data_IF_225325131197
#
_entry.id   IF_225325131197
#
_cell.length_a   1.000
_cell.length_b   1.000
_cell.length_c   1.000
_cell.angle_alpha   90.00
_cell.angle_beta   90.00
_cell.angle_gamma   90.00
#
_symmetry.space_group_name_H-M   'P 1'
#
loop_
_entity.id
_entity.type
_entity.pdbx_description
1 polymer ?
#
# COMPACT_ATOMS: atom_id res chain seq x y z
N UNK A 1 19.15 -9.03 -16.56
CA UNK A 1 18.38 -7.90 -16.62
C UNK A 1 17.36 -7.51 -15.58
N UNK A 2 17.42 -6.32 -15.23
CA UNK A 2 15.87 -5.95 -14.81
C UNK A 2 14.26 -6.38 -15.20
N UNK A 3 13.49 -6.51 -14.97
CA UNK A 3 12.60 -7.03 -16.09
C UNK A 3 12.34 -5.70 -16.95
N UNK A 4 11.68 -5.97 -18.30
CA UNK A 4 11.89 -5.00 -18.91
C UNK A 4 10.34 -3.78 -18.48
N UNK A 5 10.34 -2.84 -18.38
CA UNK A 5 8.80 -1.74 -18.59
C UNK A 5 7.86 -2.23 -18.95
N UNK A 6 7.55 -3.17 -18.56
CA UNK A 6 6.19 -3.97 -18.95
C UNK A 6 4.65 -2.85 -18.92
N UNK A 7 4.47 -2.49 -19.71
CA UNK A 7 3.50 -1.42 -20.20
C UNK A 7 2.26 -1.92 -19.49
N UNK A 8 1.24 -1.57 -18.60
CA UNK A 8 -0.04 -1.77 -18.37
C UNK A 8 -1.10 -1.31 -19.00
N UNK A 9 -1.85 -2.27 -19.59
CA UNK A 9 -2.87 -1.25 -20.35
C UNK A 9 -3.72 0.28 -19.92
N UNK A 10 -3.79 0.20 -18.41
CA UNK A 10 -4.39 1.21 -17.93
C UNK A 10 -3.77 2.34 -17.16
N UNK A 11 -2.18 2.21 -17.99
CA UNK A 11 -1.23 2.98 -17.50
C UNK A 11 -1.49 4.23 -18.52
N UNK A 12 -2.39 5.11 -18.33
CA UNK A 12 -2.97 6.59 -19.13
C UNK A 12 -1.97 7.59 -18.90
N UNK A 13 -0.34 7.36 -18.12
CA UNK A 13 0.48 8.02 -17.71
C UNK A 13 2.00 7.37 -18.56
N UNK A 14 1.61 6.56 -19.96
CA UNK A 14 2.55 6.53 -20.81
C UNK A 14 3.33 7.90 -20.95
N UNK A 15 4.45 8.05 -20.77
CA UNK A 15 5.22 8.74 -20.84
C UNK A 15 5.94 9.80 -20.13
N UNK A 16 4.66 9.94 -18.95
CA UNK A 16 5.61 11.18 -17.61
C UNK A 16 6.91 10.16 -17.24
N UNK A 17 7.73 11.51 -17.52
CA UNK A 17 8.78 11.44 -16.77
C UNK A 17 9.17 12.22 -15.84
N UNK A 18 10.31 12.06 -15.47
CA UNK A 18 10.81 13.20 -13.56
C UNK A 18 10.69 14.38 -14.25
N UNK A 19 10.42 15.03 -15.39
CA UNK A 19 10.43 16.22 -15.60
C UNK A 19 8.93 16.69 -16.03
N UNK A 20 8.24 15.51 -16.75
CA UNK A 20 6.77 16.13 -16.73
C UNK A 20 6.30 16.09 -15.14
N UNK A 21 6.38 15.56 -14.21
CA UNK A 21 6.36 15.39 -12.78
C UNK A 21 6.70 16.77 -11.83
N UNK A 22 8.09 17.05 -11.84
CA UNK A 22 8.75 18.12 -11.31
C UNK A 22 9.42 18.78 -12.46
N UNK A 23 8.62 20.49 -13.40
CA UNK A 23 8.87 20.86 -14.09
C UNK A 23 9.87 21.87 -13.43
N UNK A 24 11.29 22.07 -12.83
CA UNK A 24 11.59 22.41 -11.98
C UNK A 24 13.45 22.66 -12.39
N UNK A 25 13.97 23.52 -12.09
CA UNK A 25 15.57 23.69 -11.94
C UNK A 25 16.24 22.09 -10.85
N UNK A 26 15.16 21.86 -9.47
CA UNK A 26 15.55 20.74 -9.07
C UNK A 26 15.10 19.44 -9.66
N UNK A 27 13.61 19.07 -10.43
CA UNK A 27 13.22 18.19 -11.58
C UNK A 27 14.53 18.14 -12.88
N UNK A 28 15.31 18.88 -13.46
CA UNK A 28 16.00 18.82 -14.52
C UNK A 28 17.79 18.00 -13.78
N UNK A 29 17.73 18.25 -12.51
CA UNK A 29 18.96 17.65 -11.12
C UNK A 29 18.80 16.26 -11.10
N UNK A 30 17.60 15.97 -11.35
CA UNK A 30 16.68 14.77 -10.27
C UNK A 30 16.72 13.91 -11.80
N UNK A 31 16.58 14.32 -13.05
CA UNK A 31 16.46 13.94 -14.45
C UNK A 31 17.82 13.95 -14.49
N UNK A 32 18.95 14.12 -14.48
CA UNK A 32 20.46 14.52 -14.50
C UNK A 32 21.13 13.14 -14.14
N UNK A 33 20.78 12.99 -12.89
CA UNK A 33 21.75 12.49 -11.72
C UNK A 33 20.79 10.80 -11.70
N UNK A 34 19.38 10.56 -12.59
CA UNK A 34 19.01 9.53 -12.85
C UNK A 34 19.66 9.03 -13.98
N UNK A 35 20.16 9.64 -14.91
CA UNK A 35 20.30 9.54 -16.24
C UNK A 35 21.64 8.86 -15.98
N UNK A 36 22.71 9.63 -14.96
CA UNK A 36 23.91 9.12 -15.19
C UNK A 36 24.50 8.11 -14.43
N UNK A 37 23.42 8.18 -12.87
CA UNK A 37 23.15 6.57 -12.05
C UNK A 37 22.63 5.72 -13.09
N UNK A 38 22.00 5.52 -14.16
CA UNK A 38 21.44 4.74 -15.13
C UNK A 38 22.35 4.11 -15.93
N UNK A 39 23.48 5.18 -16.27
CA UNK A 39 24.40 5.27 -17.63
C UNK A 39 25.45 3.98 -16.37
N UNK A 40 26.01 4.99 -15.46
CA UNK A 40 27.27 4.46 -14.46
C UNK A 40 26.69 2.52 -14.39
N UNK A 41 25.75 2.47 -14.03
CA UNK A 41 25.39 0.81 -13.64
C UNK A 41 25.27 0.29 -14.56
N UNK A 42 25.59 0.25 -15.77
CA UNK A 42 25.28 -0.23 -17.02
C UNK A 42 26.12 -0.42 -17.77
N UNK A 43 27.59 0.16 -17.47
CA UNK A 43 28.68 -0.37 -17.30
C UNK A 43 29.82 -0.91 -16.72
N UNK A 44 30.72 -1.37 -17.07
CA UNK A 44 31.49 -2.63 -16.06
C UNK A 44 32.41 -1.68 -15.50
N UNK A 45 32.96 -2.28 -14.29
CA UNK A 45 33.86 -1.13 -13.29
C UNK A 45 34.86 -1.19 -14.34
N UNK A 46 35.49 -1.51 -14.69
CA UNK A 46 37.16 -1.42 -15.59
C UNK A 46 36.96 -0.39 -16.60
N UNK A 47 35.07 0.03 -16.75
CA UNK A 47 35.49 1.10 -18.00
C UNK A 47 34.81 2.40 -17.60
N UNK A 48 34.44 2.17 -16.13
CA UNK A 48 33.36 3.41 -15.96
C UNK A 48 34.44 5.23 -15.43
N UNK A 49 36.13 4.66 -15.48
CA UNK A 49 36.95 5.80 -15.28
C UNK A 49 36.91 6.74 -16.76
N UNK A 50 36.28 6.70 -17.77
CA UNK A 50 36.27 7.62 -18.65
C UNK A 50 34.91 7.43 -19.12
N UNK A 51 33.68 7.16 -18.57
CA UNK A 51 32.65 7.29 -18.14
C UNK A 51 32.19 8.97 -18.30
N UNK A 52 32.81 9.66 -17.88
CA UNK A 52 31.97 10.99 -17.47
C UNK A 52 33.42 12.12 -17.78
N UNK A 53 33.10 13.71 -18.28
CA UNK A 53 34.18 14.08 -18.27
C UNK A 53 34.36 15.30 -17.12
N UNK A 54 35.62 15.59 -16.63
CA UNK A 54 35.86 16.49 -15.91
C UNK A 54 34.94 17.88 -15.83
N UNK A 55 34.52 18.16 -17.17
CA UNK A 55 33.63 18.95 -17.55
C UNK A 55 32.14 18.87 -16.76
N UNK A 56 31.49 17.35 -17.05
CA UNK A 56 30.07 17.55 -17.04
C UNK A 56 30.05 17.08 -15.35
N UNK A 57 30.98 16.95 -14.39
CA UNK A 57 30.87 16.64 -13.13
C UNK A 57 30.99 18.42 -12.37
N UNK A 58 31.71 19.31 -12.97
CA UNK A 58 31.07 20.64 -12.57
C UNK A 58 30.01 21.13 -12.62
N UNK A 59 29.71 21.08 -14.48
CA UNK A 59 28.19 20.86 -14.86
C UNK A 59 27.16 20.85 -13.55
N UNK A 60 27.35 19.64 -13.05
CA UNK A 60 26.20 19.16 -12.11
C UNK A 60 25.96 19.50 -11.09
N UNK A 61 26.90 19.95 -10.25
CA UNK A 61 27.75 20.58 -9.34
C UNK A 61 27.05 21.82 -9.08
N UNK A 62 27.71 22.52 -10.14
CA UNK A 62 26.83 24.02 -10.56
C UNK A 62 25.70 23.92 -10.40
N UNK A 63 24.97 22.71 -11.21
CA UNK A 63 23.23 22.64 -11.51
C UNK A 63 22.32 22.67 -9.75
N UNK A 64 23.20 21.37 -9.09
CA UNK A 64 22.47 21.06 -8.15
C UNK A 64 23.03 22.71 -6.91
N UNK A 65 23.90 23.60 -7.28
CA UNK A 65 24.18 24.70 -6.40
C UNK A 65 23.26 25.74 -6.36
N UNK A 66 22.59 26.00 -7.82
CA UNK A 66 21.70 26.45 -8.63
C UNK A 66 20.31 26.03 -8.11
N UNK A 67 19.82 25.17 -7.75
CA UNK A 67 19.05 24.39 -8.11
C UNK A 67 17.75 24.31 -7.10
N UNK A 68 18.72 25.24 -5.96
CA UNK A 68 17.80 25.42 -4.75
C UNK A 68 16.81 24.30 -3.69
N UNK A 69 17.67 22.60 -4.00
CA UNK A 69 17.54 21.93 -3.28
C UNK A 69 17.08 22.20 -1.90
N UNK A 70 16.05 20.96 -1.75
CA UNK A 70 15.82 21.46 -0.02
C UNK A 70 17.02 19.98 0.94
N UNK A 71 17.31 21.01 1.97
CA UNK A 71 18.54 19.92 2.89
C UNK A 71 18.39 18.75 2.74
N UNK A 72 16.92 18.10 2.97
CA UNK A 72 17.15 16.67 3.14
C UNK A 72 17.48 15.38 1.45
N UNK A 73 17.23 16.60 0.64
CA UNK A 73 17.56 16.10 -1.25
C UNK A 73 18.68 16.00 -1.43
N UNK A 74 19.41 17.57 -0.71
CA UNK A 74 20.70 18.04 -1.37
C UNK A 74 21.79 16.99 -0.82
N UNK A 75 21.85 16.44 0.00
CA UNK A 75 23.45 15.24 0.55
C UNK A 75 23.17 14.51 -0.63
N UNK A 76 21.56 13.65 -0.92
CA UNK A 76 21.75 12.42 -2.01
C UNK A 76 22.06 13.07 -3.57
N UNK A 77 21.79 14.31 -3.61
CA UNK A 77 22.15 14.96 -4.65
C UNK A 77 23.52 15.52 -5.06
N UNK A 78 23.85 15.86 -3.53
CA UNK A 78 25.72 15.96 -3.38
C UNK A 78 26.51 14.51 -3.90
N UNK A 79 25.96 13.41 -3.53
CA UNK A 79 26.57 12.48 -3.59
C UNK A 79 26.76 11.31 -4.68
N UNK A 80 25.50 12.05 -5.62
CA UNK A 80 25.39 11.34 -6.71
C UNK A 80 25.81 12.29 -8.33
N UNK A 81 26.19 13.62 -7.90
CA UNK A 81 26.65 14.34 -8.43
C UNK A 81 28.56 14.31 -8.27
N UNK A 82 29.14 14.08 -7.28
CA UNK A 82 30.43 13.14 -6.96
C UNK A 82 30.79 11.98 -7.86
N UNK A 83 29.35 10.79 -7.95
CA UNK A 83 29.80 9.71 -8.88
C UNK A 83 30.32 10.19 -10.36
N UNK A 84 29.60 11.17 -10.75
CA UNK A 84 30.65 11.99 -12.08
C UNK A 84 31.34 12.45 -11.97
N UNK A 85 32.33 13.30 -10.67
CA UNK A 85 33.65 12.50 -10.69
C UNK A 85 34.70 12.13 -10.62
N UNK A 86 33.64 10.72 -9.69
CA UNK A 86 34.94 9.86 -9.77
C UNK A 86 34.39 8.89 -10.07
N UNK A 87 33.70 8.02 -11.08
CA UNK A 87 32.74 7.61 -11.28
C UNK A 87 33.53 5.88 -10.88
N UNK A 88 35.00 5.77 -11.02
CA UNK A 88 35.47 4.35 -10.98
C UNK A 88 35.80 3.92 -9.24
N UNK A 89 35.75 5.14 -8.67
CA UNK A 89 35.66 4.81 -6.73
C UNK A 89 34.22 5.09 -6.51
N UNK A 90 32.65 5.33 -7.01
CA UNK A 90 32.24 5.35 -6.27
C UNK A 90 31.15 4.02 -5.51
N UNK A 91 30.72 3.98 -4.97
CA UNK A 91 30.36 2.60 -3.83
C UNK A 91 29.12 2.60 -4.27
N UNK A 92 29.07 1.20 -4.90
CA UNK A 92 27.79 0.55 -5.49
C UNK A 92 26.54 0.66 -4.14
N UNK A 93 26.73 0.31 -2.85
CA UNK A 93 25.98 0.25 -2.19
C UNK A 93 25.53 1.36 -1.60
N UNK A 94 26.57 2.66 -1.90
CA UNK A 94 25.88 4.03 -1.20
C UNK A 94 25.13 4.20 -2.23
N UNK A 95 25.46 4.08 -3.85
CA UNK A 95 24.87 4.84 -4.45
C UNK A 95 23.45 4.41 -4.53
N UNK A 96 23.49 3.01 -4.03
CA UNK A 96 22.16 2.29 -4.11
C UNK A 96 21.28 2.77 -3.28
N UNK A 97 21.96 3.10 -1.98
CA UNK A 97 20.70 3.76 -1.04
C UNK A 97 20.52 5.13 -1.21
N UNK A 98 21.09 5.92 -1.72
CA UNK A 98 21.04 6.73 -1.78
C UNK A 98 19.70 7.33 -2.96
N UNK A 99 20.16 6.91 -4.26
CA UNK A 99 18.58 6.48 -4.74
C UNK A 99 17.07 5.83 -4.29
N UNK A 100 17.63 5.01 -3.32
CA UNK A 100 16.57 4.54 -2.21
C UNK A 100 16.01 5.94 -1.82
N UNK A 101 16.63 6.93 -1.05
CA UNK A 101 16.22 7.94 -0.41
C UNK A 101 15.72 8.84 -1.41
N UNK A 102 16.60 9.10 -2.20
CA UNK A 102 15.67 10.22 -3.42
C UNK A 102 13.94 9.57 -4.15
N UNK A 103 14.38 8.41 -4.04
CA UNK A 103 12.93 7.73 -4.62
C UNK A 103 11.92 8.19 -3.27
N UNK A 104 12.06 8.08 -2.08
CA UNK A 104 11.64 8.24 -1.19
C UNK A 104 10.76 9.76 -1.28
N UNK A 105 11.66 10.14 -1.40
CA UNK A 105 11.87 11.71 -1.56
C UNK A 105 10.92 11.93 -2.26
N UNK A 106 10.41 11.25 -4.06
CA UNK A 106 10.04 11.94 -4.60
C UNK A 106 8.31 11.12 -4.45
N UNK A 107 8.38 10.26 -3.70
CA UNK A 107 6.70 9.18 -3.51
C UNK A 107 6.14 10.42 -2.15
N UNK A 108 6.89 10.83 -1.32
CA UNK A 108 6.23 12.18 -0.55
C UNK A 108 5.42 13.02 -1.38
N UNK A 109 6.29 12.86 -2.35
CA UNK A 109 5.77 14.49 -3.47
C UNK A 109 4.63 14.04 -4.44
N UNK A 110 4.44 12.53 -4.40
CA UNK A 110 3.47 12.20 -5.55
C UNK A 110 3.94 11.98 -6.46
N UNK A 111 5.51 12.33 -6.98
CA UNK A 111 6.24 11.97 -8.00
C UNK A 111 6.73 10.64 -8.40
N UNK A 112 5.72 9.62 -8.88
CA UNK A 112 5.95 8.34 -9.01
C UNK A 112 6.85 7.99 -10.32
N UNK A 113 7.02 8.29 -11.38
CA UNK A 113 7.64 8.17 -12.18
C UNK A 113 9.20 8.93 -11.57
N UNK A 114 9.72 9.91 -11.02
CA UNK A 114 10.78 9.80 -10.44
C UNK A 114 11.16 8.95 -9.02
N UNK A 115 9.95 8.69 -8.46
CA UNK A 115 10.32 7.55 -7.01
C UNK A 115 10.29 6.34 -7.92
N UNK A 116 9.68 5.59 -8.59
CA UNK A 116 9.63 4.59 -9.95
C UNK A 116 11.29 4.16 -10.40
N UNK A 117 11.46 5.51 -10.94
CA UNK A 117 12.89 5.52 -11.97
C UNK A 117 14.43 5.25 -10.91
N UNK A 118 14.32 6.10 -10.04
CA UNK A 118 15.26 5.88 -8.63
C UNK A 118 15.44 4.86 -8.18
N UNK A 119 14.22 4.20 -7.55
CA UNK A 119 13.94 2.82 -6.79
C UNK A 119 14.65 1.82 -8.22
N UNK A 120 14.24 1.63 -9.80
CA UNK A 120 14.70 1.08 -10.43
C UNK A 120 16.28 0.96 -10.86
N UNK A 121 16.80 2.24 -10.66
CA UNK A 121 18.01 2.36 -10.75
C UNK A 121 19.00 2.15 -9.64
N UNK A 122 18.56 1.92 -8.35
CA UNK A 122 18.91 1.48 -7.12
C UNK A 122 19.30 -0.15 -7.61
N UNK A 123 18.19 -0.51 -7.60
CA UNK A 123 18.19 -2.27 -8.37
C UNK A 123 19.11 -3.10 -9.36
N UNK A 124 19.40 -1.33 -10.49
CA UNK A 124 20.36 -2.03 -11.52
C UNK A 124 22.37 -1.65 -11.01
N UNK A 125 21.97 -0.89 -9.85
CA UNK A 125 23.28 -0.39 -9.51
C UNK A 125 23.68 -1.98 -8.64
N UNK A 126 22.83 -2.27 -7.78
CA UNK A 126 22.55 -3.77 -6.99
C UNK A 126 22.08 -5.06 -7.63
N UNK A 127 22.96 -5.49 -8.98
CA UNK A 127 21.51 -6.47 -9.81
C UNK A 127 21.38 -7.48 -9.07
N UNK A 128 22.39 -7.79 -8.18
CA UNK A 128 22.34 -9.06 -6.72
C UNK A 128 21.45 -9.39 -5.85
N UNK A 129 21.38 -7.88 -4.99
CA UNK A 129 20.82 -7.45 -3.70
C UNK A 129 19.56 -7.34 -4.25
N UNK A 130 18.34 -8.34 -3.20
CA UNK A 130 16.99 -8.59 -3.20
C UNK A 130 16.52 -7.01 -2.84
N UNK A 131 16.86 -6.17 -1.73
CA UNK A 131 16.07 -5.05 -1.29
C UNK A 131 15.67 -4.20 -2.28
N UNK A 132 16.64 -3.82 -3.22
CA UNK A 132 16.32 -2.24 -3.90
C UNK A 132 14.93 -3.71 -4.76
N UNK A 133 14.98 -4.26 -5.37
CA UNK A 133 13.79 -4.86 -6.22
C UNK A 133 13.09 -4.94 -5.68
N UNK A 134 13.08 -5.40 -3.81
CA UNK A 134 12.13 -5.26 -2.84
C UNK A 134 11.26 -3.79 -3.04
N UNK A 135 12.68 -2.79 -2.53
CA UNK A 135 11.70 -1.70 -2.59
C UNK A 135 11.09 -1.19 -3.51
N UNK A 136 11.42 -1.66 -5.14
CA UNK A 136 10.62 -1.17 -5.91
C UNK A 136 9.36 -1.84 -6.52
N UNK A 137 9.30 -2.89 -5.96
CA UNK A 137 7.93 -4.15 -6.48
C UNK A 137 6.86 -3.46 -5.31
N UNK A 138 7.26 -2.59 -3.91
CA UNK A 138 6.66 -2.57 -2.95
C UNK A 138 5.63 -0.89 -3.11
N UNK A 139 6.74 -0.08 -3.72
CA UNK A 139 6.40 0.84 -4.31
C UNK A 139 5.62 1.26 -5.39
N UNK A 140 5.35 -0.36 -6.13
CA UNK A 140 4.61 0.03 -7.38
C UNK A 140 3.58 -0.43 -6.92
N UNK A 141 3.24 -1.42 -6.38
CA UNK A 141 2.23 -1.51 -5.35
C UNK A 141 0.88 -0.50 -4.20
N UNK A 142 2.26 0.34 -4.05
CA UNK A 142 1.17 1.35 -3.61
C UNK A 142 0.85 2.45 -4.10
N UNK A 143 1.47 2.43 -5.35
CA UNK A 143 0.90 3.36 -6.71
C UNK A 143 -0.36 2.17 -7.25
N UNK A 144 -0.96 1.28 -7.11
CA UNK A 144 -1.94 0.64 -7.74
C UNK A 144 -0.98 -0.23 -9.11
N UNK A 145 0.31 -0.06 -9.04
CA UNK A 145 0.98 -0.65 -10.18
C UNK A 145 1.09 -2.11 -10.40
N UNK A 146 0.27 -2.66 -10.11
CA UNK A 146 -0.06 -4.20 -9.93
C UNK A 146 1.00 -5.37 -10.44
N UNK A 147 0.49 -5.34 -12.16
CA UNK A 147 1.76 -6.11 -12.68
C UNK A 147 3.47 -5.93 -12.12
N UNK A 148 3.34 -4.01 -12.74
CA UNK A 148 4.81 -4.53 -12.32
C UNK A 148 5.46 -4.28 -10.78
N UNK A 149 4.51 -4.36 -9.65
CA UNK A 149 5.03 -4.61 -8.92
C UNK A 149 5.19 -6.11 -8.21
N UNK A 150 4.34 -7.04 -8.68
CA UNK A 150 4.25 -8.36 -8.97
C UNK A 150 5.66 -8.75 -9.28
N UNK A 151 6.19 -8.31 -10.49
CA UNK A 151 7.18 -8.82 -11.58
C UNK A 151 8.56 -8.37 -10.58
N UNK A 152 8.77 -7.37 -9.90
CA UNK A 152 9.72 -7.01 -9.11
C UNK A 152 9.62 -7.65 -7.76
N UNK A 153 8.95 -7.76 -7.30
CA UNK A 153 8.88 -8.90 -5.90
C UNK A 153 8.71 -10.49 -6.21
N UNK A 154 8.89 -10.76 -7.63
CA UNK A 154 9.02 -11.93 -7.70
C UNK A 154 10.62 -12.60 -8.26
N UNK A 155 11.42 -11.51 -8.33
CA UNK A 155 12.40 -11.28 -8.97
C UNK A 155 12.93 -10.95 -7.49
N UNK A 156 12.43 -9.95 -6.42
CA UNK A 156 12.79 -10.24 -4.92
C UNK A 156 13.07 -11.22 -4.60
N UNK A 157 12.02 -12.42 -4.56
CA UNK A 157 12.34 -13.63 -3.97
C UNK A 157 13.38 -14.36 -4.22
N UNK A 158 13.23 -13.99 -5.86
CA UNK A 158 14.52 -14.74 -6.81
C UNK A 158 15.59 -14.86 -6.36
N UNK A 159 15.98 -13.34 -5.92
CA UNK A 159 17.58 -12.79 -5.76
C UNK A 159 17.67 -13.20 -4.28
N UNK A 160 16.90 -12.73 -3.36
CA UNK A 160 16.89 -13.29 -2.27
C UNK A 160 17.42 -14.98 -1.73
N UNK A 161 16.77 -15.38 -1.91
CA UNK A 161 16.85 -17.21 -1.97
C UNK A 161 18.30 -17.23 -2.74
N UNK A 162 18.60 -16.80 -3.79
CA UNK A 162 20.00 -16.81 -4.20
C UNK A 162 21.32 -16.84 -3.57
N UNK A 163 21.06 -15.21 -2.81
CA UNK A 163 21.86 -15.06 -1.61
C UNK A 163 20.93 -15.16 -0.37
N UNK A 164 20.59 -15.54 -0.12
CA UNK A 164 20.36 -16.01 1.51
C UNK A 164 20.09 -14.65 2.53
N UNK A 165 19.33 -13.81 1.10
CA UNK A 165 18.80 -12.55 2.51
C UNK A 165 17.29 -13.02 2.45
N UNK A 166 17.41 -13.14 3.49
CA UNK A 166 16.33 -14.42 4.66
C UNK A 166 14.71 -12.75 4.79
N UNK A 167 15.30 -11.82 5.25
CA UNK A 167 14.36 -10.50 5.45
C UNK A 167 13.62 -9.97 4.43
N UNK A 168 14.55 -9.72 2.89
CA UNK A 168 13.65 -9.18 2.04
C UNK A 168 12.78 -10.43 1.21
N UNK A 169 13.43 -11.63 1.22
CA UNK A 169 12.44 -12.78 1.02
C UNK A 169 11.45 -13.16 1.65
N UNK A 170 11.30 -13.01 2.98
CA UNK A 170 9.95 -13.11 3.95
C UNK A 170 9.27 -11.96 3.43
N UNK A 171 9.66 -10.72 3.41
CA UNK A 171 8.72 -9.24 3.59
C UNK A 171 8.42 -9.52 1.60
N UNK A 172 8.89 -9.56 0.86
CA UNK A 172 8.59 -9.96 -0.59
C UNK A 172 7.11 -11.44 -0.99
N UNK A 173 7.39 -12.29 0.07
CA UNK A 173 6.27 -13.24 -0.05
C UNK A 173 4.96 -12.43 0.68
N UNK A 174 5.27 -11.66 1.81
CA UNK A 174 4.57 -10.68 2.49
C UNK A 174 3.97 -9.64 1.72
N UNK A 175 4.25 -8.92 0.72
CA UNK A 175 3.96 -8.02 -0.32
C UNK A 175 2.82 -9.19 -1.20
N UNK A 176 3.28 -9.56 -1.97
CA UNK A 176 2.45 -10.88 -2.74
C UNK A 176 1.47 -10.90 -2.44
N UNK A 177 2.05 -11.55 -0.68
CA UNK A 177 0.34 -12.21 -0.13
C UNK A 177 -0.72 -10.50 -0.07
N UNK A 178 -0.58 -9.73 0.34
CA UNK A 178 -1.20 -8.25 -0.01
C UNK A 178 -1.93 -8.00 -1.04
N UNK A 179 -0.91 -8.23 -2.37
CA UNK A 179 -1.17 -8.00 -3.40
C UNK A 179 -2.37 -9.63 -3.86
N UNK A 180 -2.59 -10.70 -3.43
CA UNK A 180 -3.46 -11.04 -3.70
C UNK A 180 -4.88 -11.39 -3.34
N UNK A 181 -4.32 -10.50 -2.19
CA UNK A 181 -5.85 -9.91 -1.16
C UNK A 181 -6.83 -9.05 -2.07
N UNK A 182 -5.72 -8.13 -2.30
CA UNK A 182 -6.17 -6.92 -3.10
C UNK A 182 -7.35 -7.41 -4.13
N UNK A 183 -6.69 -8.58 -4.74
CA UNK A 183 -7.11 -9.22 -6.32
C UNK A 183 -8.56 -10.26 -5.85
N UNK A 184 -8.82 -10.17 -4.84
CA UNK A 184 -9.78 -11.77 -4.44
C UNK A 184 -9.16 -12.74 -4.18
N UNK A 185 -8.11 -12.86 -4.85
CA UNK A 185 -7.16 -14.20 -5.01
C UNK A 185 -7.01 -14.66 -3.64
N UNK A 186 -7.91 -15.26 -2.21
CA UNK A 186 -7.60 -15.36 -1.39
C UNK A 186 -6.56 -17.08 -1.39
N UNK A 187 -6.83 -17.94 -2.14
CA UNK A 187 -5.63 -18.94 -1.63
C UNK A 187 -4.84 -18.30 -1.85
N UNK A 188 -4.12 -17.95 -3.10
CA UNK A 188 -2.86 -17.61 -3.04
C UNK A 188 -2.45 -16.72 -2.17
N UNK A 189 -3.12 -15.74 -1.75
CA UNK A 189 -2.90 -14.62 -0.76
C UNK A 189 -2.07 -15.28 0.91
N UNK A 190 -3.33 -16.54 1.13
CA UNK A 190 -3.04 -17.17 2.38
C UNK A 190 -1.58 -18.23 2.16
N UNK A 191 -1.24 -18.82 0.86
CA UNK A 191 -0.54 -19.10 0.17
C UNK A 191 1.06 -18.65 0.31
N UNK A 192 0.96 -16.95 -0.36
CA UNK A 192 2.08 -16.62 0.07
C UNK A 192 2.47 -15.88 1.52
N UNK A 193 1.07 -15.35 2.42
CA UNK A 193 1.53 -15.20 3.64
C UNK A 193 2.08 -16.57 4.71
N UNK A 194 1.61 -17.59 4.15
CA UNK A 194 2.18 -18.73 5.18
C UNK A 194 3.87 -19.14 4.36
N UNK A 195 4.36 -18.43 3.36
CA UNK A 195 5.32 -18.53 2.62
C UNK A 195 6.16 -17.77 3.65
N UNK A 196 5.62 -16.29 3.71
CA UNK A 196 6.41 -15.48 4.66
C UNK A 196 6.15 -15.64 6.04
N UNK A 197 5.31 -15.93 6.50
CA UNK A 197 5.05 -16.80 8.25
C UNK A 197 6.56 -17.42 8.18
N UNK A 198 6.50 -18.96 7.05
CA UNK A 198 7.46 -19.72 7.54
C UNK A 198 8.85 -19.30 7.65
N UNK A 199 9.52 -18.73 6.41
CA UNK A 199 10.92 -17.97 6.44
C UNK A 199 10.72 -17.14 7.76
N UNK A 200 9.99 -16.23 7.98
CA UNK A 200 9.92 -15.10 9.53
C UNK A 200 10.37 -15.98 10.81
N UNK A 201 9.57 -17.23 10.68
CA UNK A 201 9.71 -18.03 11.67
C UNK A 201 11.15 -18.90 11.75
N UNK A 202 11.70 -19.12 11.26
CA UNK A 202 12.82 -19.86 10.52
C UNK A 202 14.33 -19.11 10.94
N UNK A 203 13.92 -17.41 10.82
CA UNK A 203 14.99 -16.68 10.71
C UNK A 203 14.89 -15.27 11.68
N UNK A 204 14.22 -16.02 12.44
CA UNK A 204 13.49 -14.92 13.70
C UNK A 204 13.47 -13.40 13.16
N UNK A 205 12.41 -13.32 12.37
CA UNK A 205 12.06 -12.31 11.48
C UNK A 205 10.82 -11.61 12.29
N UNK A 206 11.22 -10.67 13.60
CA UNK A 206 9.79 -10.65 14.17
C UNK A 206 8.85 -9.57 13.85
N UNK A 207 8.93 -8.40 12.72
CA UNK A 207 8.29 -7.80 12.37
C UNK A 207 7.43 -8.37 11.55
N UNK A 208 8.39 -9.22 10.36
CA UNK A 208 8.39 -9.80 8.88
C UNK A 208 6.79 -10.81 9.62
N UNK A 209 7.30 -11.28 10.63
CA UNK A 209 6.57 -12.60 11.15
C UNK A 209 4.72 -12.11 11.62
N UNK A 210 5.03 -10.83 12.43
CA UNK A 210 3.81 -9.95 12.73
C UNK A 210 3.16 -9.32 11.09
N UNK A 211 3.44 -8.80 9.86
CA UNK A 211 2.79 -8.44 8.55
C UNK A 211 2.46 -9.74 8.53
N UNK A 212 3.02 -10.88 8.63
CA UNK A 212 2.40 -12.05 7.63
C UNK A 212 1.64 -12.73 8.69
N UNK A 213 1.34 -12.46 9.61
CA UNK A 213 0.34 -12.80 10.71
C UNK A 213 -0.68 -12.32 10.65
N UNK A 214 -0.63 -11.06 10.31
CA UNK A 214 -1.98 -9.67 10.22
C UNK A 214 -2.34 -10.09 8.56
N UNK A 215 -1.58 -10.41 7.75
CA UNK A 215 -2.27 -10.76 6.42
C UNK A 215 -3.00 -11.65 6.52
N UNK A 216 -2.62 -12.99 7.18
CA UNK A 216 -3.66 -14.24 7.79
C UNK A 216 -5.02 -13.24 8.71
N UNK A 217 -5.15 -12.42 9.02
CA UNK A 217 -6.07 -12.55 9.87
C UNK A 217 -7.10 -12.33 8.94
N UNK A 218 -6.41 -11.37 8.13
CA UNK A 218 -7.24 -10.19 6.83
C UNK A 218 -8.17 -11.72 6.43
N UNK A 219 -7.06 -12.55 5.80
CA UNK A 219 -7.60 -13.68 4.94
C UNK A 219 -8.66 -14.19 5.17
N UNK A 220 -8.41 -15.30 7.11
CA UNK A 220 -9.35 -15.69 7.76
C UNK A 220 -10.93 -15.14 7.77
N UNK A 221 -10.59 -13.84 8.03
CA UNK A 221 -11.34 -13.02 8.25
C UNK A 221 -12.67 -12.93 7.11
N UNK A 222 -12.01 -12.82 5.71
CA UNK A 222 -12.40 -12.96 4.50
C UNK A 222 -13.14 -14.32 3.74
N UNK A 223 -12.31 -15.32 4.51
CA UNK A 223 -13.21 -16.64 4.72
C UNK A 223 -14.35 -16.92 5.43
N UNK A 224 -14.44 -15.80 6.66
CA UNK A 224 -15.48 -16.63 7.55
C UNK A 224 -14.96 -17.52 8.85
N UNK A 225 -13.29 -17.88 8.54
CA UNK A 225 -13.01 -18.35 9.83
C UNK A 225 -12.27 -18.20 11.05
N UNK A 226 -13.28 -16.63 11.95
CA UNK A 226 -13.11 -16.45 12.81
C UNK A 226 -12.51 -16.72 14.05
N UNK A 227 -12.43 -18.24 14.34
CA UNK A 227 -11.61 -18.57 15.19
C UNK A 227 -10.02 -18.30 14.74
N UNK A 228 -9.40 -19.04 13.28
CA UNK A 228 -8.45 -18.99 12.99
C UNK A 228 -7.93 -17.26 13.09
N UNK A 229 -9.02 -16.69 12.74
CA UNK A 229 -8.84 -14.67 12.49
C UNK A 229 -8.03 -14.59 13.96
N UNK A 230 -8.78 -15.08 15.22
CA UNK A 230 -8.69 -14.77 15.94
C UNK A 230 -7.34 -15.06 16.79
N UNK A 231 -7.11 -16.12 15.99
CA UNK A 231 -5.34 -16.88 16.36
C UNK A 231 -4.43 -15.82 15.78
N UNK A 232 -4.98 -15.89 14.74
CA UNK A 232 -3.72 -14.48 13.57
C UNK A 232 -3.60 -12.96 14.38
N UNK A 233 -4.70 -12.96 14.65
CA UNK A 233 -4.54 -11.48 15.35
C UNK A 233 -4.10 -11.70 16.84
N UNK A 234 -4.17 -12.29 17.31
CA UNK A 234 -3.27 -12.97 18.90
C UNK A 234 -1.56 -12.93 18.38
N UNK A 235 -1.27 -13.56 17.32
CA UNK A 235 0.08 -13.63 16.99
C UNK A 235 0.60 -12.57 16.49
N UNK A 236 0.09 -11.85 15.46
CA UNK A 236 0.45 -10.15 15.28
C UNK A 236 0.59 -9.29 16.52
N UNK A 237 -0.36 -9.42 16.93
CA UNK A 237 -0.47 -8.51 18.24
C UNK A 237 1.03 -8.40 19.24
N UNK A 238 1.47 -10.06 19.85
CA UNK A 238 2.88 -10.09 19.95
C UNK A 238 3.64 -9.81 19.56
N UNK A 239 3.96 -10.25 17.62
CA UNK A 239 5.22 -9.84 17.05
C UNK A 239 5.51 -8.17 16.91
N UNK A 240 4.17 -7.37 16.95
CA UNK A 240 4.28 -5.81 16.52
C UNK A 240 4.68 -5.40 17.94
N UNK A 241 4.35 -5.68 19.33
CA UNK A 241 4.37 -5.32 20.67
C UNK A 241 4.10 -4.01 20.47
N UNK A 242 4.14 -3.02 21.59
CA UNK A 242 3.51 -1.74 21.37
C UNK A 242 4.71 -0.63 21.13
N UNK A 243 4.74 -0.20 19.88
CA UNK A 243 5.23 1.13 19.29
C UNK A 243 5.46 0.24 17.89
N UNK A 244 5.00 -0.01 17.48
CA UNK A 244 4.98 -1.08 16.17
C UNK A 244 4.01 0.30 15.08
N UNK A 245 4.52 0.50 13.83
CA UNK A 245 3.78 1.55 12.96
C UNK A 245 2.06 1.04 12.61
N UNK A 246 2.59 -0.29 12.64
CA UNK A 246 0.78 -1.08 11.98
C UNK A 246 0.17 -1.27 13.35
N UNK A 247 0.19 -0.58 13.97
CA UNK A 247 -0.56 -1.54 15.65
C UNK A 247 -1.70 -1.16 15.25
N UNK A 248 -1.69 0.52 14.90
CA UNK A 248 -3.08 0.99 14.60
C UNK A 248 -4.50 0.25 13.45
N UNK A 249 -3.46 -0.39 12.44
CA UNK A 249 -4.28 -0.97 11.64
C UNK A 249 -4.85 -2.60 12.12
N UNK A 250 -3.87 -3.20 12.65
CA UNK A 250 -3.78 -4.03 13.58
C UNK A 250 -5.27 -4.33 14.39
N UNK A 251 -4.68 -3.26 15.15
CA UNK A 251 -5.85 -2.99 16.37
C UNK A 251 -7.71 -2.64 16.18
N UNK A 252 -7.51 -1.69 14.52
CA UNK A 252 -8.75 -1.84 13.81
C UNK A 252 -9.33 -2.95 13.38
N UNK A 253 -8.46 -3.98 12.51
CA UNK A 253 -8.92 -5.15 12.12
C UNK A 253 -9.08 -6.33 13.07
N UNK A 254 -8.77 -6.28 14.65
CA UNK A 254 -9.42 -6.78 15.56
C UNK A 254 -10.51 -6.17 15.95
N UNK A 255 -10.48 -4.93 15.99
CA UNK A 255 -12.19 -4.80 16.40
C UNK A 255 -13.40 -5.00 15.09
N UNK A 256 -13.00 -5.05 14.23
CA UNK A 256 -13.84 -5.64 13.23
C UNK A 256 -13.96 -6.93 13.20
N UNK A 257 -12.91 -8.00 13.86
CA UNK A 257 -12.98 -9.11 14.07
C UNK A 257 -14.05 -8.93 14.66
N UNK A 258 -13.96 -8.46 16.04
CA UNK A 258 -15.02 -8.58 17.03
C UNK A 258 -16.64 -7.98 16.56
N UNK A 259 -16.36 -7.29 15.77
CA UNK A 259 -17.73 -7.01 15.21
C UNK A 259 -18.14 -8.35 14.71
N UNK A 260 -17.89 -8.58 13.68
CA UNK A 260 -17.81 -10.31 12.96
C UNK A 260 -18.02 -11.42 14.49
N UNK A 261 -17.54 -11.34 15.25
CA UNK A 261 -18.04 -12.26 16.33
C UNK A 261 -19.14 -11.57 17.49
N UNK A 262 -19.74 -10.50 16.68
CA UNK A 262 -20.97 -9.98 17.76
C UNK A 262 -20.32 -9.64 19.05
N UNK A 263 -19.39 -9.62 19.22
CA UNK A 263 -18.63 -9.02 20.42
C UNK A 263 -18.34 -7.28 20.83
N UNK A 264 -19.33 -6.86 20.48
CA UNK A 264 -19.52 -5.49 20.83
C UNK A 264 -19.42 -4.79 21.98
N UNK A 265 -18.90 -5.61 23.00
CA UNK A 265 -18.86 -4.86 24.17
C UNK A 265 -17.26 -4.15 23.96
N UNK A 266 -16.98 -5.10 23.27
CA UNK A 266 -15.15 -4.84 23.01
C UNK A 266 -14.70 -4.12 22.02
N UNK A 267 -15.65 -4.24 20.52
CA UNK A 267 -15.56 -3.76 19.50
C UNK A 267 -15.28 -2.24 19.87
N UNK A 268 -16.70 -1.47 20.16
CA UNK A 268 -17.25 -0.01 20.54
C UNK A 268 -15.99 0.46 21.22
N UNK A 269 -15.74 0.57 22.62
CA UNK A 269 -14.65 1.14 23.03
C UNK A 269 -13.15 1.50 22.59
N UNK A 270 -13.00 0.25 21.76
CA UNK A 270 -12.05 0.16 20.87
C UNK A 270 -11.77 0.74 19.85
N UNK A 271 -12.93 1.47 18.96
CA UNK A 271 -13.45 2.01 17.69
C UNK A 271 -13.31 3.42 18.42
N UNK A 272 -13.87 3.73 18.92
CA UNK A 272 -14.07 4.98 19.87
C UNK A 272 -12.48 5.49 20.29
N UNK A 273 -11.72 4.87 20.55
CA UNK A 273 -10.58 5.17 20.98
C UNK A 273 -9.75 5.13 19.69
N UNK A 274 -10.34 4.38 18.78
CA UNK A 274 -8.75 4.71 17.08
C UNK A 274 -9.46 5.82 16.37
N UNK A 275 -10.86 6.08 16.03
CA UNK A 275 -11.04 7.38 15.59
C UNK A 275 -10.39 8.79 15.78
N UNK A 276 -10.27 9.54 16.81
CA UNK A 276 -9.23 10.27 17.06
C UNK A 276 -8.02 10.39 15.95
N UNK A 277 -7.50 9.25 16.04
CA UNK A 277 -5.97 8.95 15.66
C UNK A 277 -6.43 8.37 13.73
N UNK A 278 -7.51 8.32 13.20
CA UNK A 278 -7.83 8.63 11.89
C UNK A 278 -7.95 9.60 11.28
N UNK A 279 -6.71 10.09 10.65
CA UNK A 279 -6.78 11.24 9.48
C UNK A 279 -7.41 11.10 8.19
N UNK A 280 -7.16 10.05 7.76
CA UNK A 280 -7.42 9.81 6.35
C UNK A 280 -8.75 9.47 6.38
N UNK A 281 -9.19 10.34 5.11
CA UNK A 281 -10.89 10.51 5.27
C UNK A 281 -11.53 8.78 5.07
N UNK A 282 -10.70 7.73 4.16
CA UNK A 282 -11.07 6.77 4.04
C UNK A 282 -11.10 5.71 4.98
N UNK A 283 -10.47 5.82 5.68
CA UNK A 283 -10.24 5.20 6.88
C UNK A 283 -11.13 5.24 7.89
N UNK A 284 -10.65 6.93 8.08
CA UNK A 284 -12.05 7.28 9.09
C UNK A 284 -13.51 7.39 8.76
N UNK A 285 -14.23 7.11 7.67
CA UNK A 285 -15.46 6.53 7.39
C UNK A 285 -15.64 4.75 7.42
N UNK A 286 -14.59 4.16 6.97
CA UNK A 286 -14.51 2.88 7.33
C UNK A 286 -14.87 2.52 8.59
N UNK A 287 -13.78 3.16 9.77
CA UNK A 287 -13.78 2.77 11.26
C UNK A 287 -15.27 2.85 11.14
N UNK A 288 -15.97 4.48 11.55
CA UNK A 288 -17.43 5.59 11.82
C UNK A 288 -18.50 4.29 11.39
N UNK A 289 -18.24 3.20 9.96
CA UNK A 289 -18.83 2.68 9.12
C UNK A 289 -19.33 1.44 10.12
N UNK A 290 -18.35 1.04 10.56
CA UNK A 290 -17.99 -0.22 11.24
C UNK A 290 -18.47 -0.01 12.92
N UNK A 291 -18.12 1.12 13.34
CA UNK A 291 -18.58 1.24 14.84
C UNK A 291 -20.36 1.83 14.78
N UNK A 292 -20.90 2.44 13.69
CA UNK A 292 -22.34 2.22 13.62
C UNK A 292 -22.89 1.18 13.12
N UNK A 293 -22.09 -0.13 12.36
CA UNK A 293 -22.58 -1.72 12.87
C UNK A 293 -22.18 -2.42 14.01
N UNK A 294 -20.96 -2.26 15.10
CA UNK A 294 -21.63 -2.48 16.28
C UNK A 294 -22.26 -2.30 16.96
N UNK A 295 -22.59 -0.86 16.94
CA UNK A 295 -23.63 0.58 17.84
C UNK A 295 -24.99 -0.36 17.23
N UNK A 296 -25.52 -0.71 15.97
CA UNK A 296 -26.59 -1.62 15.82
C UNK A 296 -26.75 -2.66 16.07
N UNK A 297 -25.86 -3.39 16.04
CA UNK A 297 -25.98 -5.07 16.84
C UNK A 297 -25.66 -5.16 18.70
N UNK A 298 -24.95 -3.61 18.75
CA UNK A 298 -25.55 -3.80 20.57
C UNK A 298 -26.65 -2.82 20.89
N UNK A 299 -27.60 -2.98 20.01
CA UNK A 299 -28.93 -2.30 20.39
C UNK A 299 -28.62 -0.51 20.70
N UNK A 300 -27.66 -0.06 20.34
CA UNK A 300 -27.46 1.57 20.64
C UNK A 300 -27.79 2.28 19.69
N UNK A 301 -29.21 2.48 19.92
CA UNK A 301 -29.71 3.68 18.29
C UNK A 301 -28.79 4.69 18.39
N UNK A 302 -28.99 5.61 19.01
CA UNK A 302 -28.18 6.76 19.27
C UNK A 302 -26.43 6.79 18.42
N UNK A 303 -25.88 5.95 19.23
CA UNK A 303 -24.70 5.86 19.17
C UNK A 303 -24.87 5.01 17.22
N UNK A 304 -25.43 4.43 16.70
CA UNK A 304 -25.93 3.73 15.53
C UNK A 304 -26.03 5.39 14.73
N UNK A 305 -27.10 6.07 14.63
CA UNK A 305 -27.34 6.95 13.94
C UNK A 305 -26.03 8.31 13.67
N UNK A 306 -25.82 8.42 14.99
CA UNK A 306 -24.30 9.90 15.16
C UNK A 306 -23.36 8.93 14.30
N UNK A 307 -23.11 7.91 14.23
CA UNK A 307 -21.47 7.17 13.71
C UNK A 307 -21.94 6.99 12.03
N UNK A 308 -23.07 6.62 11.90
CA UNK A 308 -23.65 6.35 10.29
C UNK A 308 -23.79 7.89 9.86
N UNK A 309 -24.12 8.44 10.32
CA UNK A 309 -24.68 10.20 9.46
C UNK A 309 -22.90 10.76 9.74
N UNK A 310 -21.60 10.66 10.73
CA UNK A 310 -20.44 10.90 10.48
C UNK A 310 -19.79 10.45 9.51
N UNK A 311 -19.92 8.94 9.13
CA UNK A 311 -19.35 8.43 7.97
C UNK A 311 -19.80 9.02 6.53
N UNK A 312 -21.48 8.39 6.41
CA UNK A 312 -21.98 9.47 4.97
C UNK A 312 -21.06 10.84 4.97
N UNK A 313 -21.41 11.67 6.01
CA UNK A 313 -20.64 13.11 5.78
C UNK A 313 -19.54 12.93 5.06
N UNK A 314 -18.51 12.29 5.96
CA UNK A 314 -16.87 11.95 5.81
C UNK A 314 -16.94 11.60 3.97
N UNK A 315 -17.95 10.54 3.27
CA UNK A 315 -17.86 9.85 2.45
C UNK A 315 -18.52 10.94 1.62
N UNK A 316 -19.56 12.38 1.66
CA UNK A 316 -19.93 12.87 0.23
C UNK A 316 -18.76 14.18 0.43
N UNK A 317 -18.04 14.53 1.21
CA UNK A 317 -17.27 15.18 1.13
C UNK A 317 -16.44 15.43 0.12
N UNK A 318 -15.90 14.09 0.01
CA UNK A 318 -14.77 13.93 -1.55
C UNK A 318 -14.99 12.66 -2.02
N UNK A 319 -16.34 13.39 -2.82
CA UNK A 319 -17.17 12.44 -3.75
C UNK A 319 -16.05 11.78 -5.05
N UNK A 320 -15.29 12.45 -5.02
CA UNK A 320 -13.66 11.89 -6.15
C UNK A 320 -12.88 10.46 -5.65
N UNK A 321 -13.17 10.17 -3.86
CA UNK A 321 -12.83 9.13 -3.61
C UNK A 321 -13.38 7.97 -3.54
N UNK A 322 -14.61 8.54 -3.79
CA UNK A 322 -15.91 7.20 -3.86
C UNK A 322 -15.88 5.93 -3.98
N UNK A 323 -14.69 5.54 -4.68
CA UNK A 323 -14.19 3.95 -4.63
C UNK A 323 -13.70 3.65 -3.93
N UNK A 324 -12.76 4.12 -3.26
CA UNK A 324 -11.95 4.22 -1.91
C UNK A 324 -13.07 4.07 -0.33
N UNK A 325 -14.47 4.31 -0.48
CA UNK A 325 -15.20 4.55 0.44
C UNK A 325 -16.62 2.93 0.26
N UNK A 326 -16.10 2.48 -0.84
CA UNK A 326 -17.21 1.11 -0.84
C UNK A 326 -17.43 0.55 -0.06
N UNK A 327 -16.49 0.12 0.89
CA UNK A 327 -16.58 -0.98 2.21
C UNK A 327 -16.94 -0.28 2.86
N UNK A 328 -16.61 1.30 3.25
CA UNK A 328 -17.13 2.00 4.35
C UNK A 328 -19.05 1.74 4.42
N UNK A 329 -19.46 2.09 3.02
CA UNK A 329 -20.78 1.73 2.29
C UNK A 329 -21.09 1.28 2.83
N UNK A 330 -20.38 -0.58 2.40
CA UNK A 330 -20.86 -1.82 2.55
C UNK A 330 -21.41 -1.89 4.02
N UNK A 331 -20.15 -1.74 5.15
CA UNK A 331 -20.56 -1.78 6.41
C UNK A 331 -21.70 -0.81 7.04
N UNK A 332 -22.21 0.47 6.21
CA UNK A 332 -23.05 1.10 6.51
C UNK A 332 -24.39 0.71 6.14
N UNK A 333 -24.78 0.05 5.24
CA UNK A 333 -25.66 -0.99 5.06
C UNK A 333 -25.92 -2.30 6.25
N UNK A 334 -25.03 -2.73 5.94
CA UNK A 334 -25.32 -3.73 7.10
C UNK A 334 -25.35 -3.27 8.58
N UNK A 335 -25.14 -2.11 8.88
CA UNK A 335 -25.70 -1.63 10.29
C UNK A 335 -27.03 -1.15 9.79
N UNK A 336 -27.73 -0.58 8.95
CA UNK A 336 -28.94 -0.59 8.97
C UNK A 336 -29.57 -1.89 8.75
N UNK A 337 -29.54 -2.74 8.13
CA UNK A 337 -30.36 -4.19 7.78
C UNK A 337 -30.64 -4.09 9.31
N UNK A 338 -29.29 -4.31 10.38
CA UNK A 338 -29.47 -5.05 11.53
C UNK A 338 -30.85 -3.87 12.30
N UNK A 339 -30.80 -2.50 11.68
CA UNK A 339 -32.03 -1.52 12.63
C UNK A 339 -33.47 -1.64 12.17
N UNK A 340 -33.06 -2.49 11.06
CA UNK A 340 -33.92 -2.60 9.71
C UNK A 340 -34.52 -1.39 9.42
N UNK A 341 -33.69 -0.35 9.12
CA UNK A 341 -33.89 0.92 8.10
C UNK A 341 -33.35 0.94 6.98
N UNK A 342 -34.37 0.70 6.33
CA UNK A 342 -34.44 0.62 5.16
C UNK A 342 -34.14 1.62 4.30
N UNK A 343 -34.48 3.20 4.63
CA UNK A 343 -34.39 3.91 3.96
C UNK A 343 -32.17 4.25 4.00
N UNK A 344 -32.14 3.86 5.16
CA UNK A 344 -30.41 4.36 5.26
C UNK A 344 -29.56 2.93 4.06
N UNK A 345 -30.49 2.03 4.30
CA UNK A 345 -29.81 0.31 3.59
C UNK A 345 -29.77 1.05 2.08
N UNK A 346 -30.75 1.67 1.54
CA UNK A 346 -31.18 1.98 0.22
C UNK A 346 -29.96 2.73 -0.13
N UNK A 347 -30.10 4.03 0.33
CA UNK A 347 -29.02 5.16 0.36
C UNK A 347 -27.35 4.52 0.46
N UNK A 348 -27.08 3.69 0.77
CA UNK A 348 -26.06 3.21 1.44
C UNK A 348 -25.59 2.44 0.46
N UNK A 349 -26.42 1.81 -0.26
CA UNK A 349 -26.49 0.80 -1.13
C UNK A 349 -26.22 1.00 -2.76
N UNK A 350 -27.05 2.09 -2.90
CA UNK A 350 -26.85 3.00 -3.74
C UNK A 350 -25.43 3.93 -4.08
N UNK A 351 -25.26 4.43 -2.90
CA UNK A 351 -23.95 4.91 -3.27
C UNK A 351 -22.98 4.20 -3.15
N UNK A 352 -22.95 2.52 -2.44
CA UNK A 352 -22.15 1.47 -2.75
C UNK A 352 -21.82 1.39 -3.89
N UNK A 353 -22.85 1.35 -5.23
CA UNK A 353 -23.38 0.51 -6.26
C UNK A 353 -22.60 1.58 -7.17
N UNK A 354 -22.80 3.20 -6.93
CA UNK A 354 -22.11 4.10 -7.62
C UNK A 354 -20.31 4.15 -7.86
N UNK A 355 -19.96 3.41 -6.49
CA UNK A 355 -18.50 3.66 -6.24
C UNK A 355 -17.83 2.24 -6.83
N UNK A 356 -18.33 1.07 -7.01
CA UNK A 356 -18.16 0.08 -7.30
C UNK A 356 -17.11 0.21 -9.01
N UNK A 357 -16.37 0.17 -8.81
CA UNK A 357 -15.65 -0.24 -10.46
C UNK A 357 -15.57 -1.32 -10.93
N UNK A 358 -15.33 -1.34 -12.22
CA UNK A 358 -14.90 -2.37 -12.55
C UNK A 358 -13.83 -3.28 -12.62
N UNK A 359 -12.82 -2.75 -12.25
CA UNK A 359 -11.32 -2.89 -11.83
C UNK A 359 -10.91 -2.70 -9.97
N UNK A 360 -12.25 -2.43 -9.13
CA UNK A 360 -12.07 -2.30 -8.31
C UNK A 360 -12.59 -4.23 -7.12
N UNK A 361 -12.62 -3.98 -6.07
CA UNK A 361 -12.58 -5.13 -5.44
C UNK A 361 -14.26 -6.06 -5.65
N UNK A 362 -13.36 -6.83 -6.42
CA UNK A 362 -14.54 -7.34 -7.04
C UNK A 362 -15.77 -8.30 -5.75
N UNK A 363 -14.84 -8.40 -4.79
CA UNK A 363 -15.71 -9.34 -3.09
C UNK A 363 -16.81 -8.27 -3.16
N UNK A 364 -16.07 -7.06 -3.12
CA UNK A 364 -17.15 -5.97 -2.77
C UNK A 364 -18.27 -5.52 -3.26
N UNK A 365 -18.24 -6.08 -4.52
CA UNK A 365 -18.96 -5.95 -5.47
C UNK A 365 -20.21 -6.91 -5.73
N UNK A 366 -19.77 -7.88 -5.64
CA UNK A 366 -20.83 -9.11 -5.19
C UNK A 366 -21.61 -8.74 -3.66
N UNK A 367 -21.11 -8.18 -2.43
CA UNK A 367 -21.92 -8.41 -1.63
C UNK A 367 -22.93 -6.74 -1.34
N UNK A 368 -22.38 -5.86 -2.36
CA UNK A 368 -23.34 -4.61 -2.71
C UNK A 368 -24.41 -5.64 -3.39
N UNK A 369 -24.23 -6.17 -4.41
CA UNK A 369 -24.90 -6.93 -5.21
C UNK A 369 -26.27 -7.73 -4.55
N UNK A 370 -25.88 -8.52 -3.58
CA UNK A 370 -26.67 -9.28 -2.99
C UNK A 370 -27.48 -8.43 -1.63
N UNK A 371 -27.00 -7.13 -1.24
CA UNK A 371 -27.86 -6.51 -0.25
C UNK A 371 -28.67 -5.85 -1.60
N UNK A 372 -28.33 -5.30 -2.61
CA UNK A 372 -29.51 -4.37 -3.68
C UNK A 372 -30.41 -5.64 -4.06
N UNK A 373 -30.41 -6.54 -4.19
CA UNK A 373 -31.26 -7.59 -4.19
C UNK A 373 -32.02 -7.84 -2.80
N UNK A 374 -31.31 -7.90 -2.16
CA UNK A 374 -32.45 -8.10 -0.75
C UNK A 374 -33.15 -6.98 -0.65
N UNK A 375 -32.81 -5.29 -0.85
CA UNK A 375 -33.55 -4.28 -1.00
C UNK A 375 -34.75 -4.24 -1.88
N UNK A 376 -34.29 -5.18 -3.28
CA UNK A 376 -35.78 -4.70 -4.13
C UNK A 376 -36.57 -6.14 -3.92
N UNK A 377 -36.37 -7.09 -2.80
CA UNK A 377 -37.18 -7.88 -2.33
C UNK A 377 -38.11 -7.43 -0.93
N UNK A 378 -37.60 -6.43 -0.02
CA UNK A 378 -37.89 -5.97 0.30
C UNK A 378 -39.06 -5.21 -0.07
N UNK A 379 -38.79 -4.50 -0.77
CA UNK A 379 -39.74 -3.38 -1.95
C UNK A 379 -40.96 -4.34 -2.51
N UNK A 380 -40.53 -5.21 -2.79
CA UNK A 380 -41.56 -6.62 -3.87
C UNK A 380 -42.63 -7.06 -2.13
N UNK A 381 -41.78 -6.98 -1.47
CA UNK A 381 -43.02 -8.08 -0.16
C UNK A 381 -44.03 -6.74 0.58
N UNK A 382 -43.40 -5.42 0.27
CA UNK A 382 -44.23 -4.44 1.39
C UNK A 382 -45.38 -3.71 0.31
N UNK A 383 -45.49 -4.01 -0.91
CA UNK A 383 -46.47 -3.92 -2.10
C UNK A 383 -47.94 -4.72 -1.79
N UNK A 384 -47.41 -5.48 -1.06
CA UNK A 384 -48.85 -6.88 -0.82
C UNK A 384 -49.47 -7.07 0.39
N UNK A 385 -49.13 -5.78 1.35
CA UNK A 385 -49.47 -5.65 2.85
C UNK A 385 -49.94 -4.29 2.94
#
# INVERSE_FOLDING_TARGET
MPPALQHEPDELLEGAGVLDELPSEVGLVLWQSLRDVTLWASVPPEARAALFTPQAARERLGALLASGAEPALEVSLTTLAALVGSPETANPEIVSLVCIQVSRWAEERGAFAAAMGFAQAAAQVLPLDASPALAAGTLALRWRRSARGETWLRRAVGLARRRRQWEPYAQAYVELGGLYTRRGQRVLAQRFFVQGLRASRRHGLIAVRGSALHGLLVVAMEAGELDEAERYARGALRAYGRGHPRLPELVHDMAYLWVRRENYARAIPTLEKLLPTRVEPVERALTLAILARAAAGAGKTELYQESWMDALTVVKRRPEDTEKHARALLEMARASVLMRDWHHVEQAVRLASASVSPHGERAVAVQVEELAAMVRQQRAGGVES
#
